data_IF_323911040915
#
_entry.id   IF_323911040915
#
_cell.length_a   1.000
_cell.length_b   1.000
_cell.length_c   1.000
_cell.angle_alpha   90.00
_cell.angle_beta   90.00
_cell.angle_gamma   90.00
#
_symmetry.space_group_name_H-M   'P 1'
#
loop_
_entity.id
_entity.type
_entity.pdbx_description
1 polymer ?
#
# COMPACT_ATOMS: atom_id res chain seq x y z
N UNK A 1 -3.97 6.99 11.87
CA UNK A 1 -4.57 8.20 12.46
C UNK A 1 -4.00 7.48 13.86
N UNK A 2 -4.23 6.60 14.36
CA UNK A 2 -3.53 5.89 15.61
C UNK A 2 -2.62 4.62 14.74
N UNK A 3 -2.25 3.65 16.33
CA UNK A 3 -1.28 2.52 16.15
C UNK A 3 -0.25 2.42 15.00
N UNK A 4 0.34 3.57 14.30
CA UNK A 4 0.92 3.28 12.95
C UNK A 4 2.45 2.49 13.88
N UNK A 5 2.69 1.59 12.29
CA UNK A 5 4.03 1.07 12.64
C UNK A 5 4.04 -0.30 13.42
N UNK A 6 2.97 -0.36 14.17
CA UNK A 6 2.69 -2.18 14.72
C UNK A 6 2.62 -3.18 13.71
N UNK A 7 1.84 -2.47 12.38
CA UNK A 7 1.80 -3.50 11.21
C UNK A 7 3.02 -3.80 10.55
N UNK A 8 4.00 -3.47 10.99
CA UNK A 8 5.23 -3.74 10.69
C UNK A 8 5.91 -5.33 10.86
N UNK A 9 6.39 -6.14 10.08
CA UNK A 9 6.84 -7.51 10.04
C UNK A 9 7.57 -8.03 11.80
N UNK A 10 8.74 -7.02 12.12
CA UNK A 10 9.44 -7.12 13.31
C UNK A 10 8.02 -7.12 14.35
N UNK A 11 7.31 -6.52 14.34
CA UNK A 11 6.30 -6.22 15.48
C UNK A 11 5.35 -7.13 15.92
N UNK A 12 4.52 -6.88 14.91
CA UNK A 12 3.54 -8.16 15.19
C UNK A 12 3.02 -9.50 15.18
N UNK A 13 4.05 -10.01 15.19
CA UNK A 13 4.40 -11.21 14.97
C UNK A 13 4.65 -11.78 16.38
N UNK A 14 5.57 -10.82 17.65
CA UNK A 14 5.38 -10.89 18.64
C UNK A 14 4.15 -10.47 19.88
N UNK A 15 3.67 -9.30 19.32
CA UNK A 15 2.91 -8.99 20.05
C UNK A 15 1.35 -8.54 19.22
N UNK A 16 0.93 -8.99 17.97
CA UNK A 16 0.53 -8.30 17.68
C UNK A 16 -0.02 -6.83 16.75
N UNK A 17 -0.72 -6.59 15.89
CA UNK A 17 -0.70 -5.44 15.35
C UNK A 17 -2.09 -4.61 15.60
N UNK A 18 -2.18 -3.38 15.50
CA UNK A 18 -3.21 -2.58 15.81
C UNK A 18 -3.42 -1.29 15.51
N UNK A 19 -4.23 -0.54 14.72
CA UNK A 19 -3.96 0.58 14.01
C UNK A 19 -5.33 1.11 13.47
N UNK A 20 -5.63 2.47 13.32
CA UNK A 20 -6.27 3.19 12.92
C UNK A 20 -6.33 3.96 11.51
N UNK A 21 -6.84 3.72 10.64
CA UNK A 21 -6.50 4.03 9.16
C UNK A 21 -7.40 5.16 8.48
N UNK A 22 -7.13 6.00 7.66
CA UNK A 22 -8.61 6.93 6.93
C UNK A 22 -7.74 7.42 5.63
N UNK A 23 -8.41 6.67 4.86
CA UNK A 23 -8.34 7.39 3.59
C UNK A 23 -8.33 8.85 2.98
N UNK A 24 -7.48 9.26 2.01
CA UNK A 24 -7.18 10.53 2.01
C UNK A 24 -8.28 10.94 0.36
N UNK A 25 -8.53 11.84 0.43
CA UNK A 25 -9.29 12.04 -1.02
C UNK A 25 -8.32 12.90 -2.16
N UNK A 26 -7.37 11.90 -2.38
CA UNK A 26 -6.19 11.97 -3.30
C UNK A 26 -6.14 10.61 -4.15
N UNK A 27 -5.69 10.31 -5.62
CA UNK A 27 -6.19 9.57 -6.05
C UNK A 27 -4.98 9.13 -7.14
N UNK A 28 -4.34 8.01 -7.52
CA UNK A 28 -3.88 7.15 -8.20
C UNK A 28 -4.48 6.35 -9.75
N UNK A 29 -4.78 7.26 -10.75
CA UNK A 29 -5.12 6.33 -11.64
C UNK A 29 -4.67 5.32 -12.62
N UNK A 30 -5.00 4.34 -12.44
CA UNK A 30 -4.14 3.21 -13.05
C UNK A 30 -4.95 2.60 -14.76
N UNK A 31 -4.65 2.71 -15.66
CA UNK A 31 -5.17 2.19 -17.06
C UNK A 31 -4.38 0.95 -17.39
N UNK A 32 -4.97 0.01 -17.86
CA UNK A 32 -4.72 -1.42 -18.72
C UNK A 32 -5.33 -1.55 -19.94
N UNK A 33 -4.68 -1.61 -20.90
CA UNK A 33 -5.45 -2.04 -22.35
C UNK A 33 -4.70 -2.69 -22.78
N UNK A 34 -4.81 -3.30 -23.78
CA UNK A 34 -4.48 -4.56 -24.89
C UNK A 34 -3.70 -4.19 -25.90
N UNK A 35 -2.49 -4.28 -26.05
CA UNK A 35 -1.58 -4.25 -27.31
C UNK A 35 -1.97 -5.13 -28.45
N UNK A 36 -3.00 -5.31 -28.81
CA UNK A 36 -3.33 -6.42 -30.22
C UNK A 36 -2.56 -6.64 -31.04
N UNK A 37 -1.73 -5.36 -31.54
CA UNK A 37 -0.79 -5.14 -32.90
C UNK A 37 0.60 -5.17 -32.57
N UNK A 38 0.98 -5.11 -31.19
CA UNK A 38 2.42 -4.77 -30.88
C UNK A 38 2.91 -5.53 -29.99
N UNK A 39 4.08 -6.32 -29.84
CA UNK A 39 4.60 -7.69 -28.85
C UNK A 39 5.82 -7.22 -28.25
N UNK A 40 5.15 -5.46 -27.91
CA UNK A 40 5.72 -5.25 -26.40
C UNK A 40 4.81 -4.50 -25.55
N UNK A 41 5.58 -4.87 -24.11
CA UNK A 41 4.43 -4.07 -23.06
C UNK A 41 5.35 -2.92 -22.91
N UNK A 42 4.20 -1.85 -22.66
CA UNK A 42 4.50 -0.32 -22.79
C UNK A 42 4.32 0.05 -21.00
N UNK A 43 4.67 0.50 -19.89
CA UNK A 43 4.72 0.97 -18.97
C UNK A 43 4.72 2.46 -19.00
N UNK A 44 4.21 3.59 -18.63
CA UNK A 44 4.15 4.68 -18.42
C UNK A 44 3.74 4.87 -16.63
N UNK A 45 4.96 5.60 -16.32
CA UNK A 45 4.66 6.12 -14.80
C UNK A 45 5.75 7.93 -14.95
N UNK A 46 6.72 7.68 -13.75
CA UNK A 46 7.48 8.95 -14.16
C UNK A 46 8.63 9.01 -15.31
N UNK A 47 8.84 7.19 -15.61
CA UNK A 47 9.39 7.21 -17.29
C UNK A 47 7.96 6.52 -17.91
N UNK A 48 8.83 5.89 -19.06
CA UNK A 48 8.31 5.38 -20.27
C UNK A 48 9.11 3.84 -20.29
N UNK A 49 8.76 2.55 -20.14
CA UNK A 49 9.48 1.75 -20.16
C UNK A 49 8.84 0.92 -21.62
N UNK A 50 9.23 0.28 -22.31
CA UNK A 50 9.14 -0.12 -23.62
C UNK A 50 9.45 -1.38 -24.31
N UNK A 51 9.15 -2.76 -23.52
CA UNK A 51 9.81 -3.99 -23.39
C UNK A 51 9.44 -5.00 -24.36
N UNK A 52 9.97 -6.09 -24.60
CA UNK A 52 9.19 -6.92 -25.00
C UNK A 52 9.05 -8.28 -24.12
N UNK A 53 9.69 -8.62 -22.53
CA UNK A 53 8.98 -9.18 -22.15
C UNK A 53 8.93 -9.06 -20.61
N UNK A 54 8.36 -9.68 -19.50
CA UNK A 54 7.82 -9.15 -18.59
C UNK A 54 9.30 -9.11 -17.55
N UNK A 55 10.25 -9.76 -17.95
CA UNK A 55 11.48 -10.02 -17.11
C UNK A 55 12.41 -8.58 -16.81
N UNK A 56 12.00 -7.86 -18.83
CA UNK A 56 12.68 -6.95 -18.20
C UNK A 56 12.22 -5.47 -18.19
N UNK A 57 10.75 -5.89 -17.03
CA UNK A 57 10.05 -4.46 -16.74
C UNK A 57 11.08 -4.03 -15.58
N UNK A 58 11.25 -2.57 -15.65
CA UNK A 58 12.16 -2.04 -14.51
C UNK A 58 11.21 -2.24 -13.32
N UNK A 59 9.63 -1.44 -13.33
CA UNK A 59 9.28 -1.44 -12.42
C UNK A 59 8.67 -2.57 -11.67
N UNK A 60 9.23 -2.93 -10.57
CA UNK A 60 9.18 -4.15 -9.92
C UNK A 60 7.62 -4.39 -9.44
N UNK A 61 6.59 -3.50 -8.98
CA UNK A 61 5.68 -3.73 -9.05
C UNK A 61 4.54 -3.95 -10.37
N UNK A 62 5.22 -3.70 -11.15
CA UNK A 62 4.23 -3.43 -12.42
C UNK A 62 4.85 -5.52 -12.53
N UNK A 63 6.35 -5.85 -12.92
CA UNK A 63 6.57 -6.81 -13.50
C UNK A 63 5.85 -8.19 -12.36
N UNK A 64 6.01 -7.74 -10.87
CA UNK A 64 5.42 -8.96 -10.07
C UNK A 64 4.04 -8.70 -9.94
N UNK A 65 3.33 -8.15 -10.27
CA UNK A 65 1.97 -8.18 -10.19
C UNK A 65 1.46 -9.14 -11.41
N UNK A 66 2.19 -8.38 -12.85
CA UNK A 66 1.85 -9.52 -14.19
C UNK A 66 2.16 -10.88 -13.98
N UNK A 67 3.38 -11.50 -13.28
CA UNK A 67 3.87 -12.53 -12.68
C UNK A 67 2.74 -13.12 -11.91
N UNK A 68 2.42 -12.22 -10.72
CA UNK A 68 1.26 -12.95 -9.47
C UNK A 68 -0.20 -13.94 -10.53
N UNK A 69 -0.28 -12.83 -11.55
CA UNK A 69 -1.61 -12.69 -12.42
C UNK A 69 -1.56 -13.42 -13.36
N UNK A 70 -0.36 -14.43 -13.72
CA UNK A 70 -0.29 -15.35 -14.83
C UNK A 70 0.00 -14.76 -16.18
N UNK A 71 -0.17 -13.02 -16.74
CA UNK A 71 -0.73 -12.16 -17.52
C UNK A 71 0.74 -11.71 -18.57
N UNK A 72 0.94 -12.91 -19.51
CA UNK A 72 1.58 -12.81 -20.42
C UNK A 72 1.62 -12.19 -22.05
N UNK A 73 0.83 -11.65 -21.78
CA UNK A 73 0.39 -10.74 -23.50
C UNK A 73 0.69 -9.25 -23.10
N UNK A 74 1.03 -8.75 -24.29
CA UNK A 74 1.47 -7.14 -24.42
C UNK A 74 0.61 -6.41 -23.63
N UNK A 75 0.91 -5.80 -22.68
CA UNK A 75 -0.16 -4.45 -22.31
C UNK A 75 0.58 -2.91 -21.92
N UNK A 76 -0.16 -2.08 -22.18
CA UNK A 76 0.33 -0.63 -22.07
C UNK A 76 -0.65 -0.21 -20.48
N UNK A 77 -0.18 -0.17 -19.46
CA UNK A 77 -0.20 0.35 -18.50
C UNK A 77 0.28 1.49 -17.98
N UNK A 78 -0.87 2.66 -18.03
CA UNK A 78 -0.23 4.41 -17.72
C UNK A 78 -1.02 4.18 -16.11
N UNK A 79 0.15 5.61 -15.70
CA UNK A 79 -0.27 6.08 -14.06
C UNK A 79 -0.73 7.14 -13.88
N UNK A 80 -1.30 8.22 -13.73
CA UNK A 80 -1.23 9.30 -13.25
C UNK A 80 -1.73 9.56 -11.72
N UNK A 81 -1.10 10.19 -11.05
CA UNK A 81 -0.84 10.27 -9.44
C UNK A 81 -1.04 11.91 -9.64
N UNK A 82 -2.03 12.20 -8.14
CA UNK A 82 -2.12 13.43 -7.76
C UNK A 82 -1.22 13.78 -6.67
N UNK A 83 -0.11 13.45 -6.20
CA UNK A 83 0.22 13.16 -5.11
C UNK A 83 2.00 12.79 -5.31
N UNK A 84 3.12 13.62 -4.72
CA UNK A 84 4.35 13.34 -5.83
C UNK A 84 4.66 11.66 -4.76
N UNK A 85 5.48 11.05 -5.90
CA UNK A 85 6.08 9.76 -5.21
C UNK A 85 6.90 10.37 -4.03
N UNK A 86 7.18 9.03 -3.22
CA UNK A 86 8.05 8.95 -1.94
C UNK A 86 7.54 10.36 -0.79
N UNK A 87 6.01 10.91 -0.49
CA UNK A 87 5.80 11.46 -0.44
C UNK A 87 5.38 11.02 1.41
N UNK A 88 5.55 9.58 1.63
CA UNK A 88 4.96 9.30 2.42
C UNK A 88 3.38 8.75 2.68
N UNK A 89 2.36 9.04 1.86
CA UNK A 89 1.25 8.98 1.47
C UNK A 89 0.71 7.67 1.10
N UNK A 90 1.63 6.90 1.19
CA UNK A 90 1.39 5.12 0.32
C UNK A 90 0.85 5.23 -0.43
N UNK A 91 1.55 6.20 -1.31
CA UNK A 91 1.40 6.07 -2.97
C UNK A 91 1.47 5.22 -3.82
N UNK A 92 2.91 4.60 -3.41
CA UNK A 92 3.71 3.31 -3.94
C UNK A 92 2.15 2.06 -4.29
N UNK A 93 1.58 1.71 -2.73
CA UNK A 93 0.79 0.69 -2.37
C UNK A 93 -0.36 1.11 -3.19
N UNK A 94 -0.57 2.43 -3.13
CA UNK A 94 -2.04 3.05 -3.49
C UNK A 94 -2.31 2.71 -5.13
N UNK A 95 -0.71 2.93 -6.06
CA UNK A 95 -0.63 2.11 -7.58
C UNK A 95 -0.59 0.91 -7.76
N UNK A 96 -0.14 0.07 -6.39
CA UNK A 96 -0.21 -1.33 -6.61
C UNK A 96 -1.89 -2.31 -6.63
N UNK A 97 -2.03 -1.63 -5.38
CA UNK A 97 -3.49 -2.20 -5.23
C UNK A 97 -4.87 -2.06 -6.51
N UNK A 98 -4.63 0.02 -7.19
CA UNK A 98 -4.90 0.03 -8.66
C UNK A 98 -4.53 -0.68 -9.42
N UNK A 99 -3.21 -1.07 -9.78
CA UNK A 99 -2.95 -2.07 -10.98
C UNK A 99 -3.54 -3.22 -10.61
N UNK A 100 -3.20 -3.56 -9.85
CA UNK A 100 -4.25 -5.46 -9.38
C UNK A 100 -5.69 -5.08 -10.13
N UNK A 101 -6.12 -4.27 -9.30
CA UNK A 101 -7.38 -3.98 -9.38
C UNK A 101 -8.00 -4.06 -11.20
N UNK A 102 -7.14 -2.94 -11.66
CA UNK A 102 -7.03 -2.70 -13.16
C UNK A 102 -7.08 -4.34 -13.89
N UNK A 103 -6.00 -4.83 -13.71
CA UNK A 103 -5.54 -6.35 -14.17
C UNK A 103 -6.71 -7.39 -13.80
N UNK A 104 -6.93 -7.41 -12.67
CA UNK A 104 -8.28 -8.39 -12.57
C UNK A 104 -9.37 -8.27 -13.35
N UNK A 105 -9.34 -6.84 -13.84
CA UNK A 105 -10.75 -6.14 -14.09
C UNK A 105 -10.36 -6.60 -15.74
N UNK A 106 -9.29 -6.37 -16.53
CA UNK A 106 -8.43 -6.77 -17.37
C UNK A 106 -8.76 -8.13 -17.89
N UNK A 107 -8.72 -9.24 -16.87
CA UNK A 107 -9.26 -10.86 -16.97
C UNK A 107 -10.46 -11.06 -17.19
N UNK A 108 -10.76 -9.89 -16.56
CA UNK A 108 -12.57 -10.55 -16.38
C UNK A 108 -12.75 -10.81 -14.93
N UNK A 109 -12.33 -10.73 -14.28
CA UNK A 109 -12.12 -11.29 -12.94
C UNK A 109 -12.70 -10.08 -11.64
N UNK A 110 -14.12 -10.41 -10.61
CA UNK A 110 -13.97 -9.37 -9.81
C UNK A 110 -13.43 -9.94 -8.46
N UNK A 111 -12.63 -9.40 -7.39
CA UNK A 111 -12.17 -9.85 -7.06
C UNK A 111 -12.28 -8.71 -5.46
N UNK A 112 -12.44 -9.20 -4.23
CA UNK A 112 -12.60 -7.95 -3.08
C UNK A 112 -11.87 -7.33 -2.72
N UNK A 113 -12.12 -5.84 -2.31
CA UNK A 113 -10.97 -5.37 -1.73
C UNK A 113 -9.92 -5.83 -0.65
N UNK A 114 -10.32 -6.70 -0.20
CA UNK A 114 -9.50 -7.73 0.91
C UNK A 114 -8.49 -8.33 0.03
N UNK A 115 -8.57 -9.11 -0.68
CA UNK A 115 -8.11 -10.20 -1.85
C UNK A 115 -7.08 -8.88 -2.67
N UNK A 116 -7.50 -7.50 -3.16
CA UNK A 116 -6.59 -6.92 -3.60
C UNK A 116 -5.43 -6.13 -2.33
N UNK A 117 -5.73 -6.19 -1.23
CA UNK A 117 -4.87 -6.08 0.02
C UNK A 117 -3.89 -6.54 0.17
N UNK A 118 -4.18 -8.05 0.46
CA UNK A 118 -3.94 -9.29 0.26
C UNK A 118 -2.58 -9.29 -0.41
N UNK A 119 -2.92 -9.12 -2.07
CA UNK A 119 -1.89 -9.77 -3.00
C UNK A 119 -0.54 -8.37 -2.73
N UNK A 120 -1.43 -7.39 -2.54
CA UNK A 120 -0.26 -5.97 -2.57
C UNK A 120 0.39 -6.20 -1.37
N UNK A 121 -0.21 -6.34 -0.35
CA UNK A 121 0.89 -6.56 0.71
C UNK A 121 1.86 -7.79 0.21
N UNK A 122 1.56 -9.00 -0.13
CA UNK A 122 2.21 -10.31 -0.81
C UNK A 122 3.55 -9.61 -1.70
N UNK A 123 2.99 -9.01 -2.83
CA UNK A 123 3.94 -8.43 -3.59
C UNK A 123 4.91 -7.47 -2.92
N UNK A 124 4.63 -6.64 -2.10
CA UNK A 124 5.60 -5.91 -1.56
C UNK A 124 6.46 -5.98 -0.21
N UNK A 125 5.52 -7.08 0.64
CA UNK A 125 6.16 -7.68 1.57
C UNK A 125 7.14 -8.94 1.61
N UNK A 126 6.43 -9.75 0.50
CA UNK A 126 6.70 -10.97 0.90
C UNK A 126 7.52 -11.31 -0.46
N UNK A 127 7.53 -10.50 -1.86
CA UNK A 127 8.27 -10.67 -3.06
C UNK A 127 9.36 -9.97 -2.97
N UNK A 128 9.08 -8.72 -2.82
CA UNK A 128 9.83 -7.30 -3.08
C UNK A 128 10.79 -7.12 -1.96
N UNK A 129 10.56 -7.79 -0.81
CA UNK A 129 10.95 -7.82 0.68
C UNK A 129 11.33 -6.46 1.03
N UNK A 130 10.53 -5.57 0.74
CA UNK A 130 10.14 -4.06 0.97
C UNK A 130 10.23 -4.40 2.92
N UNK A 131 10.63 -3.07 3.44
CA UNK A 131 10.48 -3.10 5.07
C UNK A 131 9.17 -2.30 5.49
N UNK A 132 8.15 -2.63 4.98
CA UNK A 132 7.20 -1.53 5.15
C UNK A 132 5.97 -2.90 5.96
N UNK A 133 5.08 -2.03 6.41
CA UNK A 133 3.86 -2.69 7.13
C UNK A 133 2.83 -2.95 6.06
N UNK A 134 1.65 -3.31 6.49
CA UNK A 134 0.04 -3.52 5.82
C UNK A 134 -0.61 -2.29 5.64
N UNK A 135 -1.19 -1.33 6.57
CA UNK A 135 -1.43 -0.41 7.23
C UNK A 135 -1.48 0.41 5.39
N UNK A 136 -0.99 0.96 4.84
CA UNK A 136 -1.12 1.46 3.59
C UNK A 136 -1.88 0.45 2.59
N UNK A 137 -1.90 -0.49 1.94
CA UNK A 137 -2.55 -1.79 1.16
C UNK A 137 -4.04 -1.79 1.10
N UNK A 138 -4.11 -2.06 3.21
CA UNK A 138 -5.89 -2.06 2.95
C UNK A 138 -6.47 -1.02 3.27
N UNK A 139 -5.58 -0.06 3.70
CA UNK A 139 -6.34 1.56 3.68
C UNK A 139 -6.64 1.92 2.34
N UNK A 140 -5.85 1.79 1.12
CA UNK A 140 -6.29 1.92 -0.11
C UNK A 140 -7.14 0.86 -0.69
N UNK A 141 -6.94 -0.31 -0.79
CA UNK A 141 -8.01 -1.31 -1.03
C UNK A 141 -9.59 -0.94 -0.64
N UNK A 142 -10.09 -0.72 1.15
CA UNK A 142 -10.68 -0.18 1.71
C UNK A 142 -11.48 0.83 1.29
N UNK A 143 -10.72 1.94 1.19
CA UNK A 143 -11.23 3.59 1.26
C UNK A 143 -11.88 3.79 2.83
N UNK A 144 -12.30 4.77 3.80
CA UNK A 144 -12.91 5.67 4.51
C UNK A 144 -11.86 5.28 5.65
N UNK A 145 -12.43 5.19 6.75
CA UNK A 145 -11.86 5.21 8.10
C UNK A 145 -11.89 3.58 8.32
N UNK A 146 -10.71 2.78 8.82
CA UNK A 146 -11.01 1.25 9.39
C UNK A 146 -10.17 1.48 10.34
N UNK A 147 -10.62 0.34 11.28
CA UNK A 147 -10.09 -0.28 11.80
C UNK A 147 -9.24 -1.56 11.84
N UNK A 148 -7.75 -1.58 12.01
CA UNK A 148 -7.04 -2.79 11.75
C UNK A 148 -6.42 -3.36 12.65
N UNK A 149 -6.64 -4.50 12.50
CA UNK A 149 -6.02 -5.76 13.48
C UNK A 149 -5.05 -7.12 13.04
N UNK A 150 -4.18 -7.26 13.38
CA UNK A 150 -3.28 -8.07 12.85
C UNK A 150 -2.75 -8.91 13.97
N UNK A 151 -3.06 -10.22 13.79
CA UNK A 151 -2.60 -10.94 14.42
C UNK A 151 -1.13 -11.86 14.48
N UNK A 152 -0.55 -12.40 15.23
CA UNK A 152 0.54 -13.05 15.05
C UNK A 152 1.17 -13.43 13.75
N UNK A 153 0.28 -14.08 13.19
CA UNK A 153 0.65 -14.95 11.73
C UNK A 153 0.29 -14.01 10.77
N UNK A 154 0.31 -13.04 10.98
CA UNK A 154 -0.41 -11.46 9.76
C UNK A 154 -1.34 -11.72 9.29
N UNK A 155 -2.24 -12.20 9.92
CA UNK A 155 -4.00 -12.30 9.55
C UNK A 155 -4.35 -10.88 9.79
N UNK A 156 -5.00 -9.91 8.55
CA UNK A 156 -5.68 -8.67 9.33
C UNK A 156 -6.98 -8.69 9.03
N UNK A 157 -7.45 -8.47 10.21
CA UNK A 157 -9.02 -8.30 9.97
C UNK A 157 -9.35 -6.79 10.09
N UNK A 158 -9.80 -6.09 9.20
CA UNK A 158 -10.50 -5.25 9.08
C UNK A 158 -12.07 -4.70 9.23
N UNK A 159 -12.24 -3.76 9.98
CA UNK A 159 -13.53 -3.51 10.89
C UNK A 159 -13.63 -1.87 9.96
N UNK A 160 -14.43 -1.14 9.43
CA UNK A 160 -14.81 -0.02 8.88
C UNK A 160 -15.24 1.11 10.58
N UNK A 161 -14.91 1.47 10.16
CA UNK A 161 -15.63 2.80 11.41
C UNK A 161 -16.32 3.99 11.19
N UNK A 162 -17.54 3.49 11.05
CA UNK A 162 -19.04 4.01 10.74
C UNK A 162 -19.12 5.66 11.48
N UNK A 163 -18.22 7.05 11.32
CA UNK A 163 -18.41 7.93 11.32
C UNK A 163 -19.66 8.32 11.53
N UNK A 164 -20.48 9.46 12.30
CA UNK A 164 -21.37 9.82 12.21
C UNK A 164 -20.93 11.28 11.13
N UNK A 165 -21.60 11.82 10.13
CA UNK A 165 -21.81 12.64 9.30
C UNK A 165 -20.73 14.08 9.71
N UNK A 166 -21.06 14.41 10.83
CA UNK A 166 -20.77 15.76 11.48
C UNK A 166 -19.79 15.56 11.93
N UNK A 167 -18.72 14.24 12.62
CA UNK A 167 -17.54 14.21 13.13
C UNK A 167 -17.04 13.62 12.06
N UNK A 168 -17.09 12.94 11.13
CA UNK A 168 -16.00 13.09 9.61
C UNK A 168 -16.12 14.42 9.12
N UNK A 169 -16.88 15.46 9.12
CA UNK A 169 -16.58 16.84 8.07
C UNK A 169 -15.89 17.29 9.18
N UNK A 170 -15.65 17.28 11.00
CA UNK A 170 -15.14 17.48 12.13
C UNK A 170 -13.39 17.60 11.86
N UNK A 171 -13.45 15.84 11.59
CA UNK A 171 -12.13 15.83 11.33
C UNK A 171 -11.32 16.26 9.89
N UNK A 172 -12.25 16.67 8.64
CA UNK A 172 -11.78 16.78 7.73
C UNK A 172 -11.29 18.53 7.31
N UNK A 173 -12.15 19.11 8.54
CA UNK A 173 -11.67 20.57 8.74
C UNK A 173 -11.03 20.63 9.56
N UNK A 174 -10.40 19.99 10.53
CA UNK A 174 -9.22 20.25 11.31
C UNK A 174 -8.18 19.83 10.93
N UNK A 175 -8.22 18.49 10.10
CA UNK A 175 -6.92 17.91 9.74
C UNK A 175 -6.17 18.55 8.46
N UNK A 176 -5.26 19.16 8.42
CA UNK A 176 -4.25 20.13 7.18
C UNK A 176 -3.09 19.23 7.49
N UNK A 177 -3.33 18.76 5.93
CA UNK A 177 -1.86 18.10 5.02
C UNK A 177 -0.79 19.22 4.22
N UNK A 178 0.28 19.23 5.22
CA UNK A 178 1.72 20.38 4.78
C UNK A 178 2.29 19.35 4.09
N UNK A 179 2.64 19.65 3.05
CA UNK A 179 3.81 19.13 2.20
C UNK A 179 5.38 19.65 2.39
N UNK A 180 6.19 19.45 3.02
CA UNK A 180 7.47 20.59 3.44
C UNK A 180 8.46 20.11 2.30
N UNK A 181 8.11 19.73 1.27
CA UNK A 181 9.06 20.27 -0.14
C UNK A 181 9.78 18.71 0.24
N UNK A 182 10.17 17.88 1.32
CA UNK A 182 11.10 17.13 1.00
C UNK A 182 10.60 15.27 1.07
N UNK A 183 11.22 14.79 0.67
CA UNK A 183 10.57 13.55 -0.58
C UNK A 183 11.69 12.34 0.19
N UNK A 184 11.28 11.36 1.24
CA UNK A 184 12.22 10.22 1.11
C UNK A 184 11.91 9.06 1.55
N UNK A 185 12.90 8.32 1.18
CA UNK A 185 12.56 6.86 0.72
C UNK A 185 12.04 5.96 1.94
N UNK A 186 10.44 5.92 2.62
CA UNK A 186 10.20 5.47 3.76
C UNK A 186 10.64 3.99 3.80
N UNK A 187 11.62 3.04 3.01
CA UNK A 187 11.81 2.10 3.31
C UNK A 187 13.51 2.00 4.23
N UNK A 188 14.46 3.66 3.73
CA UNK A 188 15.41 3.39 4.61
C UNK A 188 15.17 3.92 6.19
N UNK A 189 13.98 5.07 6.58
CA UNK A 189 13.49 5.41 7.84
C UNK A 189 12.89 3.55 8.52
N UNK A 190 12.12 3.06 7.57
CA UNK A 190 11.62 1.90 8.64
C UNK A 190 12.74 0.75 8.79
N UNK A 191 13.73 0.82 7.56
CA UNK A 191 14.88 -0.10 8.30
C UNK A 191 15.43 0.67 9.70
N UNK A 192 15.74 1.56 10.27
CA UNK A 192 15.99 1.86 10.83
C UNK A 192 15.42 2.41 12.06
N UNK A 193 14.10 2.90 11.78
CA UNK A 193 13.34 2.11 13.06
C UNK A 193 13.07 0.61 13.99
N UNK A 194 13.18 -0.25 12.95
CA UNK A 194 13.33 -1.42 13.21
C UNK A 194 14.54 -1.92 14.14
N UNK A 195 15.79 -1.81 13.71
CA UNK A 195 16.82 -1.61 14.69
C UNK A 195 16.66 -0.99 15.67
N UNK A 196 16.62 0.45 15.70
CA UNK A 196 16.00 1.01 16.82
C UNK A 196 15.31 0.79 17.97
N UNK A 197 13.96 0.23 17.78
CA UNK A 197 12.93 -0.49 18.07
C UNK A 197 13.76 -2.24 18.81
N UNK A 198 13.99 -2.81 18.16
CA UNK A 198 14.51 -3.89 18.63
C UNK A 198 15.52 -4.31 19.64
N UNK A 199 16.16 -2.96 19.84
CA UNK A 199 17.49 -3.25 20.35
C UNK A 199 17.19 -1.86 21.97
N UNK A 200 16.28 -1.61 22.15
CA UNK A 200 15.60 -0.70 23.27
C UNK A 200 14.14 -1.13 23.51
N UNK A 201 14.45 -1.04 25.11
CA UNK A 201 13.20 -2.04 25.55
C UNK A 201 12.01 -0.70 25.53
N UNK A 202 12.15 0.32 26.01
CA UNK A 202 11.79 1.67 26.13
C UNK A 202 11.09 1.64 24.93
N UNK A 203 11.47 1.93 23.86
CA UNK A 203 11.08 1.79 22.53
C UNK A 203 9.71 1.08 22.56
N UNK A 204 10.54 -0.09 22.82
CA UNK A 204 9.59 -1.29 22.74
C UNK A 204 8.05 -1.00 23.23
N UNK A 205 7.89 -0.82 24.78
CA UNK A 205 7.23 -0.36 25.29
C UNK A 205 6.25 1.03 24.84
N UNK A 206 6.87 1.80 24.23
CA UNK A 206 6.11 2.97 23.53
C UNK A 206 5.60 2.61 22.52
N UNK A 207 5.79 1.37 21.27
CA UNK A 207 5.42 0.78 20.43
C UNK A 207 3.89 0.01 20.99
N UNK A 208 4.55 -0.58 22.21
CA UNK A 208 2.74 -1.21 22.61
C UNK A 208 1.67 -0.09 23.53
N UNK A 209 2.02 0.89 23.76
CA UNK A 209 0.99 2.20 23.74
C UNK A 209 0.81 2.13 22.93
N UNK A 210 1.30 2.76 21.92
CA UNK A 210 0.84 3.47 20.46
C UNK A 210 -0.09 2.10 20.22
N UNK A 211 0.05 1.19 19.99
CA UNK A 211 -0.89 -0.06 19.75
C UNK A 211 -2.20 0.03 20.73
N UNK A 212 -2.33 0.68 21.95
CA UNK A 212 -2.89 0.81 22.82
C UNK A 212 -4.25 1.70 22.61
N UNK A 213 -3.60 2.49 22.50
CA UNK A 213 -4.23 3.95 21.46
C UNK A 213 -4.97 3.96 20.24
N UNK A 214 -5.06 2.26 19.78
CA UNK A 214 -5.76 2.16 18.68
C UNK A 214 -6.65 0.94 19.06
N UNK A 215 -6.99 0.52 20.15
CA UNK A 215 -7.65 -0.41 20.94
C UNK A 215 -9.24 0.05 21.12
#
# INVERSE_FOLDING_TARGET
>A
IGGGGTDLPFFYPKFGGELVTACLSKYVYVTVSERKFVDRFRISYSKTENVKTIAEIENNRVREALRLLNITRPLEIATISEVPGSSGLGSSSAFLVGLLKALHAYKGESVSSKTLAEEAAHIEINILKEPIGKQDQYAVALGGVNHLKINKEGTVAASPINLRYNTLRDLEVNLHLFFTGITRDATDVLKEQSKSVLSDNEKLNCMNQIKQIAS
#
